data_IF_387016939679
#
_entry.id   IF_387016939679
#
_cell.length_a   1.000
_cell.length_b   1.000
_cell.length_c   1.000
_cell.angle_alpha   90.00
_cell.angle_beta   90.00
_cell.angle_gamma   90.00
#
_symmetry.space_group_name_H-M   'P 1'
#
loop_
_entity.id
_entity.type
_entity.pdbx_description
1 polymer ?
#
# COMPACT_ATOMS: atom_id res chain seq x y z
N UNK A 1 9.31 21.20 -1.69
CA UNK A 1 8.45 20.08 -1.65
C UNK A 1 7.79 19.59 -3.00
N UNK A 2 7.10 18.80 -3.79
CA UNK A 2 6.83 18.38 -4.73
C UNK A 2 5.18 17.94 -3.90
N UNK A 3 4.01 17.94 -4.87
CA UNK A 3 2.83 17.48 -4.30
C UNK A 3 2.75 16.54 -5.37
N UNK A 4 1.91 15.23 -4.63
CA UNK A 4 1.76 13.93 -5.43
C UNK A 4 0.53 13.35 -5.55
N UNK A 5 -0.40 12.41 -6.69
CA UNK A 5 -1.53 12.30 -6.74
C UNK A 5 -1.73 11.61 -5.50
N UNK A 6 -2.89 11.64 -4.86
CA UNK A 6 -3.60 10.78 -3.77
C UNK A 6 -3.85 9.52 -3.97
N UNK A 7 -4.09 8.39 -3.25
CA UNK A 7 -4.75 7.02 -3.85
C UNK A 7 -5.72 6.79 -2.68
N UNK A 8 -7.02 6.61 -3.26
CA UNK A 8 -7.73 6.73 -4.33
C UNK A 8 -7.35 7.99 -5.21
N UNK A 9 -7.30 8.02 -6.65
CA UNK A 9 -7.06 9.27 -7.07
C UNK A 9 -9.07 10.07 -7.12
N UNK A 10 -8.85 11.04 -6.38
CA UNK A 10 -10.10 12.02 -6.56
C UNK A 10 -10.43 13.47 -7.25
N UNK A 11 -10.83 14.01 -7.33
CA UNK A 11 -10.98 15.52 -7.95
C UNK A 11 -11.41 16.12 -6.97
N UNK A 12 -11.30 17.54 -6.34
CA UNK A 12 -12.10 18.71 -6.08
C UNK A 12 -13.28 18.72 -7.01
N UNK A 13 -14.59 19.49 -6.24
CA UNK A 13 -15.29 20.78 -7.03
C UNK A 13 -14.81 21.08 -8.14
N UNK A 14 -13.58 21.79 -7.79
CA UNK A 14 -13.07 22.90 -9.10
C UNK A 14 -12.45 22.00 -10.11
N UNK A 15 -12.26 20.74 -9.80
CA UNK A 15 -11.50 19.95 -10.94
C UNK A 15 -10.12 19.56 -10.98
N UNK A 16 -9.66 20.60 -9.18
CA UNK A 16 -8.18 19.97 -9.18
C UNK A 16 -8.32 18.71 -8.95
N UNK A 17 -6.49 17.86 -8.67
CA UNK A 17 -6.41 16.86 -8.12
C UNK A 17 -6.59 16.96 -7.00
N UNK A 18 -6.82 15.80 -6.37
CA UNK A 18 -6.20 15.93 -4.47
C UNK A 18 -4.55 15.52 -4.68
N UNK A 19 -3.79 15.66 -3.71
CA UNK A 19 -2.04 15.89 -3.53
C UNK A 19 -2.38 15.93 -2.20
N UNK A 20 -1.08 14.72 -1.86
CA UNK A 20 -0.66 14.56 -0.65
C UNK A 20 1.26 15.22 -0.59
N UNK A 21 1.30 15.67 -0.08
CA UNK A 21 2.57 16.38 0.02
C UNK A 21 3.88 15.55 0.46
N UNK A 22 4.87 15.90 -0.47
CA UNK A 22 5.96 14.68 -0.65
C UNK A 22 6.46 14.18 0.75
N UNK A 23 6.40 12.93 1.33
CA UNK A 23 7.15 12.48 2.89
C UNK A 23 5.90 12.87 4.04
N UNK A 24 4.60 13.39 3.64
CA UNK A 24 3.36 13.20 4.15
C UNK A 24 3.26 11.81 5.01
N UNK A 25 2.92 11.41 6.01
CA UNK A 25 1.88 9.80 6.65
C UNK A 25 0.78 9.85 5.27
N UNK A 26 0.33 10.65 4.96
CA UNK A 26 -0.84 10.67 3.82
C UNK A 26 -0.23 9.97 2.50
N UNK A 27 0.63 10.21 2.16
CA UNK A 27 1.82 9.74 0.88
C UNK A 27 2.29 8.59 1.05
N UNK A 28 2.86 8.45 2.29
CA UNK A 28 3.35 7.14 2.59
C UNK A 28 2.53 5.96 2.33
N UNK A 29 1.58 6.40 3.42
CA UNK A 29 0.45 5.76 3.39
C UNK A 29 -0.19 4.89 2.00
N UNK A 30 -0.40 5.98 0.96
CA UNK A 30 -0.65 5.92 -0.21
C UNK A 30 0.53 5.11 -1.33
N UNK A 31 1.43 5.43 -0.63
CA UNK A 31 2.39 4.02 -1.47
C UNK A 31 2.88 2.78 -0.71
N UNK A 32 2.21 2.80 0.08
CA UNK A 32 1.85 1.20 0.90
C UNK A 32 0.65 0.48 0.27
N UNK A 33 0.08 1.15 0.22
CA UNK A 33 -1.27 1.03 -0.34
C UNK A 33 -1.74 0.36 -1.65
N UNK A 34 -0.46 1.45 -2.57
CA UNK A 34 -0.50 1.24 -4.00
C UNK A 34 0.52 -0.18 -4.58
N UNK A 35 1.12 -0.53 -3.32
CA UNK A 35 2.34 -1.81 -3.15
C UNK A 35 1.22 -2.75 -3.28
N UNK A 36 0.88 -2.67 -1.78
CA UNK A 36 -0.04 -3.97 -1.66
C UNK A 36 -1.45 -4.27 -2.02
N UNK A 37 -1.71 -3.04 -2.32
CA UNK A 37 -3.12 -3.53 -3.87
C UNK A 37 -2.63 -4.05 -4.98
N UNK A 38 -1.34 -3.90 -5.45
CA UNK A 38 -0.96 -4.46 -6.38
C UNK A 38 -0.21 -6.16 -6.54
N UNK A 39 -1.04 -6.68 -7.49
CA UNK A 39 -0.79 -8.13 -7.46
C UNK A 39 0.60 -8.23 -8.50
N UNK A 40 1.75 -9.10 -8.34
CA UNK A 40 2.86 -9.42 -8.84
C UNK A 40 2.79 -9.74 -10.15
N UNK A 41 2.88 -8.87 -11.10
CA UNK A 41 2.60 -9.27 -12.78
C UNK A 41 1.68 -8.22 -13.31
N UNK A 42 0.80 -7.73 -12.31
CA UNK A 42 -0.41 -6.75 -13.05
C UNK A 42 0.54 -5.50 -13.45
N UNK A 43 1.58 -5.10 -13.49
CA UNK A 43 2.47 -3.93 -13.87
C UNK A 43 3.12 -4.60 -15.30
N UNK A 44 2.96 -4.38 -16.61
CA UNK A 44 4.21 -5.05 -17.89
C UNK A 44 5.53 -4.18 -17.61
N UNK A 45 5.44 -2.95 -16.93
CA UNK A 45 6.50 -2.30 -17.31
C UNK A 45 7.59 -2.35 -16.20
N UNK A 46 6.92 -3.02 -14.94
CA UNK A 46 7.68 -3.42 -13.44
C UNK A 46 6.85 -4.43 -13.03
N UNK A 47 7.29 -5.69 -13.53
CA UNK A 47 6.38 -7.10 -13.08
C UNK A 47 6.94 -7.74 -11.69
N UNK A 48 7.64 -6.60 -11.33
CA UNK A 48 8.02 -7.24 -9.68
C UNK A 48 7.43 -6.35 -8.61
N UNK A 49 6.53 -5.62 -8.85
CA UNK A 49 6.08 -5.02 -8.22
C UNK A 49 4.81 -4.77 -7.66
N UNK A 50 3.99 -5.22 -6.34
CA UNK A 50 3.66 -5.98 -5.74
C UNK A 50 3.81 -7.52 -4.63
N UNK A 51 2.67 -7.43 -3.81
CA UNK A 51 3.20 -8.60 -3.68
C UNK A 51 2.25 -10.23 -4.35
N UNK A 52 2.77 -11.30 -3.67
CA UNK A 52 1.78 -12.41 -4.55
C UNK A 52 0.18 -12.34 -3.42
N UNK A 53 -0.34 -13.14 -4.84
CA UNK A 53 -1.63 -12.71 -4.53
C UNK A 53 -2.03 -13.68 -3.16
N UNK A 54 -2.96 -13.04 -2.23
CA UNK A 54 -3.34 -13.37 -0.54
C UNK A 54 -4.31 -13.89 -0.75
N UNK A 55 -4.92 -14.15 -1.91
CA UNK A 55 -6.38 -14.97 -2.10
C UNK A 55 -6.16 -16.26 -1.65
N UNK A 56 -4.97 -16.90 -2.18
CA UNK A 56 -4.81 -18.84 -1.39
C UNK A 56 -4.02 -18.97 0.02
N UNK A 57 -3.47 -17.33 0.17
CA UNK A 57 -2.68 -17.09 1.58
C UNK A 57 -3.01 -16.20 2.27
N UNK A 58 -3.06 -16.00 3.71
CA UNK A 58 -2.98 -14.64 4.54
C UNK A 58 -2.12 -13.75 3.59
N UNK A 59 -2.71 -12.38 4.05
CA UNK A 59 -2.02 -11.22 4.06
C UNK A 59 -0.62 -11.57 5.23
N UNK A 60 0.71 -11.42 5.23
CA UNK A 60 1.51 -11.54 5.79
C UNK A 60 2.50 -10.73 6.47
N UNK A 61 2.83 -10.21 6.95
CA UNK A 61 3.71 -9.42 7.12
C UNK A 61 5.13 -9.52 6.56
N UNK A 62 6.11 -10.61 6.39
CA UNK A 62 6.95 -10.85 5.70
C UNK A 62 6.43 -9.85 4.65
N UNK A 63 5.34 -10.89 3.60
CA UNK A 63 4.75 -10.55 1.99
C UNK A 63 5.26 -8.81 2.07
N UNK A 64 4.23 -8.09 3.59
CA UNK A 64 4.31 -6.72 3.10
C UNK A 64 5.81 -6.23 3.45
N UNK A 65 6.21 -6.33 4.27
CA UNK A 65 7.77 -6.07 4.99
C UNK A 65 8.60 -5.94 3.87
N UNK A 66 8.94 -6.96 2.60
CA UNK A 66 10.02 -7.48 1.76
C UNK A 66 9.07 -6.14 0.84
N UNK A 67 7.65 -6.58 0.32
CA UNK A 67 7.59 -5.30 -0.83
C UNK A 67 7.93 -3.70 -0.58
N UNK A 68 7.39 -3.49 0.80
CA UNK A 68 7.50 -1.93 0.99
C UNK A 68 9.19 -1.95 1.18
N UNK A 69 9.77 -2.86 1.96
CA UNK A 69 11.93 -2.49 1.82
C UNK A 69 12.13 -2.34 -0.02
N UNK A 70 10.71 -2.67 -0.68
CA UNK A 70 11.79 -3.35 -1.99
C UNK A 70 11.31 -1.80 -3.20
N UNK A 71 9.85 -1.62 -2.91
CA UNK A 71 9.08 -0.86 -3.83
C UNK A 71 8.63 0.54 -3.13
N UNK A 72 8.24 0.75 -1.80
CA UNK A 72 7.81 1.43 -1.29
C UNK A 72 8.88 2.59 -0.77
N UNK A 73 8.15 3.52 0.40
CA UNK A 73 9.15 4.42 0.89
C UNK A 73 10.04 4.11 1.98
N UNK A 74 11.36 5.35 1.90
CA UNK A 74 12.61 4.59 2.35
C UNK A 74 12.33 5.12 4.11
N UNK A 75 13.03 4.13 5.41
CA UNK A 75 12.78 4.38 6.45
C UNK A 75 11.49 3.85 7.04
N UNK A 76 10.70 3.15 6.82
CA UNK A 76 9.42 2.48 6.93
C UNK A 76 9.22 1.05 7.45
N UNK A 77 9.08 0.94 8.40
CA UNK A 77 8.71 -0.23 9.38
C UNK A 77 7.14 -1.07 9.46
N UNK A 78 6.91 -2.08 8.82
CA UNK A 78 5.99 -2.92 9.17
C UNK A 78 5.92 -3.87 10.57
N UNK A 79 4.59 -2.78 11.60
CA UNK A 79 4.58 -3.29 12.96
C UNK A 79 3.83 -4.65 13.06
N UNK A 80 2.28 -4.36 12.15
CA UNK A 80 1.95 -5.60 12.29
C UNK A 80 1.03 -5.50 11.39
N UNK A 81 0.72 -7.58 11.33
CA UNK A 81 -0.13 -7.13 9.74
C UNK A 81 -1.51 -8.03 10.18
N UNK A 82 -2.51 -7.61 10.10
CA UNK A 82 -3.97 -8.71 10.96
C UNK A 82 -4.97 -8.63 10.06
N UNK A 83 -5.32 -10.40 10.14
CA UNK A 83 -6.60 -10.64 9.85
C UNK A 83 -7.55 -11.16 10.63
N UNK A 84 -8.67 -9.70 10.54
CA UNK A 84 -9.66 -10.58 10.82
C UNK A 84 -10.93 -10.76 10.23
N UNK A 85 -11.22 -11.95 10.21
CA UNK A 85 -12.22 -13.02 9.57
C UNK A 85 -13.99 -12.91 9.79
N UNK A 86 -14.46 -11.63 9.18
CA UNK A 86 -15.99 -11.16 9.20
C UNK A 86 -16.72 -12.29 9.10
N UNK A 87 -16.64 -13.21 8.57
CA UNK A 87 -17.41 -14.46 7.96
C UNK A 87 -16.48 -15.91 7.09
N UNK A 88 -17.36 -16.87 6.95
CA UNK A 88 -16.60 -18.14 6.39
C UNK A 88 -15.47 -17.97 5.41
N UNK A 89 -15.86 -16.55 4.67
CA UNK A 89 -15.26 -16.68 3.39
C UNK A 89 -14.82 -14.82 2.78
N UNK A 90 -15.02 -14.66 3.86
CA UNK A 90 -14.44 -12.80 4.18
C UNK A 90 -13.83 -12.57 5.17
N UNK A 91 -12.39 -11.86 4.61
CA UNK A 91 -11.45 -11.48 5.97
C UNK A 91 -10.83 -9.88 4.96
N UNK A 92 -10.87 -8.88 6.66
CA UNK A 92 -10.49 -7.85 6.24
C UNK A 92 -8.85 -7.90 6.90
N UNK A 93 -8.24 -7.04 6.07
CA UNK A 93 -6.69 -7.33 7.38
C UNK A 93 -6.07 -5.56 7.19
N UNK A 94 -5.46 -5.29 8.24
CA UNK A 94 -4.99 -4.16 8.60
C UNK A 94 -3.58 -3.86 8.69
N UNK A 95 -2.83 -3.10 8.38
CA UNK A 95 -1.53 -3.22 8.05
C UNK A 95 -0.92 -1.96 9.35
N UNK A 96 -0.33 -1.86 9.90
CA UNK A 96 0.38 -1.19 11.20
C UNK A 96 1.47 -0.78 10.74
N UNK A 97 2.34 0.37 10.52
CA UNK A 97 3.43 0.68 10.21
C UNK A 97 3.76 2.34 10.94
N UNK A 98 5.33 2.24 10.87
CA UNK A 98 6.13 3.00 11.74
C UNK A 98 7.08 3.74 10.84
N UNK A 99 8.07 4.92 11.03
CA UNK A 99 8.96 5.42 10.70
C UNK A 99 10.05 6.25 11.09
N UNK A 100 11.56 5.88 10.79
CA UNK A 100 12.66 6.03 11.61
C UNK A 100 12.72 7.38 11.37
#
# INVERSE_FOLDING_TARGET
>A
MADLLVLPLRLAPDGAFHTAAQGSDEQITDQIAATIGTAIGERPMCWPFGIADPTFDELTKADVQAAVSRFGPDGVVIDAVTTTWTDATTAAAAVEWSRT
#
